data_IF_879050557099
#
_entry.id   IF_879050557099
#
_cell.length_a   1.000
_cell.length_b   1.000
_cell.length_c   1.000
_cell.angle_alpha   90.00
_cell.angle_beta   90.00
_cell.angle_gamma   90.00
#
_symmetry.space_group_name_H-M   'P 1'
#
loop_
_entity.id
_entity.type
_entity.pdbx_description
1 polymer ?
#
# COMPACT_ATOMS: atom_id res chain seq x y z
N UNK A 1 7.19 -45.69 -63.13
CA UNK A 1 8.04 -44.63 -63.46
C UNK A 1 7.38 -43.49 -63.60
N UNK A 2 7.13 -42.70 -62.48
CA UNK A 2 7.65 -42.09 -61.02
C UNK A 2 6.53 -41.13 -60.47
N UNK A 3 5.76 -41.26 -59.50
CA UNK A 3 4.85 -40.34 -59.02
C UNK A 3 5.81 -38.76 -58.92
N UNK A 4 5.37 -37.53 -59.12
CA UNK A 4 5.98 -36.71 -58.09
C UNK A 4 5.96 -36.43 -56.71
N UNK A 5 7.38 -36.46 -55.99
CA UNK A 5 6.83 -35.75 -54.73
C UNK A 5 6.90 -34.19 -54.55
N UNK A 6 6.08 -33.80 -53.94
CA UNK A 6 5.68 -32.49 -53.90
C UNK A 6 6.38 -32.70 -52.28
N UNK A 7 8.16 -32.52 -51.13
CA UNK A 7 8.44 -31.84 -50.51
C UNK A 7 7.91 -30.73 -49.74
N UNK A 8 7.06 -30.44 -48.82
CA UNK A 8 6.26 -29.39 -48.34
C UNK A 8 7.66 -29.32 -47.26
N UNK A 9 8.37 -27.99 -47.33
CA UNK A 9 8.83 -27.52 -45.71
C UNK A 9 8.32 -27.57 -44.83
N UNK A 10 8.70 -27.88 -43.54
CA UNK A 10 8.05 -27.71 -42.23
C UNK A 10 8.23 -26.45 -41.93
N UNK A 11 7.14 -25.47 -41.59
CA UNK A 11 7.41 -24.24 -41.14
C UNK A 11 8.04 -24.40 -39.27
N UNK A 12 9.07 -23.81 -39.31
CA UNK A 12 9.59 -23.90 -38.18
C UNK A 12 9.01 -22.63 -37.58
N UNK A 13 8.06 -23.34 -36.48
CA UNK A 13 7.71 -22.51 -35.44
C UNK A 13 8.39 -22.17 -34.37
N UNK A 14 9.17 -21.42 -33.65
CA UNK A 14 10.06 -20.81 -32.99
C UNK A 14 9.16 -21.03 -31.62
N UNK A 15 9.07 -21.48 -30.12
CA UNK A 15 7.73 -20.96 -29.51
C UNK A 15 8.30 -19.60 -29.00
N UNK A 16 7.17 -18.79 -29.31
CA UNK A 16 7.16 -17.48 -28.27
C UNK A 16 7.44 -17.83 -26.92
N UNK A 17 8.41 -17.30 -26.42
CA UNK A 17 8.82 -17.34 -24.77
C UNK A 17 7.75 -16.26 -24.71
N UNK A 18 7.15 -16.20 -23.86
CA UNK A 18 6.41 -15.54 -23.16
C UNK A 18 7.12 -14.99 -22.37
N UNK A 19 7.63 -13.70 -22.54
CA UNK A 19 8.25 -12.94 -21.42
C UNK A 19 7.84 -12.82 -20.17
N UNK A 20 8.33 -13.56 -19.24
CA UNK A 20 7.78 -13.81 -17.92
C UNK A 20 7.89 -12.40 -17.46
N UNK A 21 6.59 -11.64 -16.94
CA UNK A 21 6.19 -10.21 -16.34
C UNK A 21 7.25 -9.84 -15.54
N UNK A 22 8.44 -9.32 -15.73
CA UNK A 22 9.10 -9.02 -14.21
C UNK A 22 8.37 -7.59 -13.83
N UNK A 23 7.99 -8.38 -12.72
CA UNK A 23 7.53 -7.41 -11.58
C UNK A 23 8.02 -6.51 -11.25
N UNK A 24 7.84 -4.73 -11.13
CA UNK A 24 8.85 -3.36 -10.77
C UNK A 24 8.75 -3.84 -9.40
N UNK A 25 7.57 -4.04 -8.39
CA UNK A 25 7.22 -4.53 -6.75
C UNK A 25 5.96 -5.17 -6.23
N UNK A 26 5.92 -5.42 -5.06
CA UNK A 26 5.14 -6.52 -4.67
C UNK A 26 4.48 -5.61 -3.42
N UNK A 27 3.07 -5.61 -4.31
CA UNK A 27 1.74 -4.94 -3.36
C UNK A 27 1.67 -5.76 -2.53
N UNK A 28 1.70 -5.69 -1.16
CA UNK A 28 0.68 -6.03 -0.02
C UNK A 28 -0.31 -5.66 0.74
N UNK A 29 -1.20 -6.37 0.22
CA UNK A 29 -2.54 -6.06 1.19
C UNK A 29 -3.18 -6.77 2.27
N UNK A 30 -2.85 -6.05 3.22
CA UNK A 30 -3.74 -6.95 4.51
C UNK A 30 -5.21 -6.91 4.52
N UNK A 31 -5.73 -7.64 5.09
CA UNK A 31 -6.96 -7.83 5.35
C UNK A 31 -7.73 -8.95 5.93
N UNK A 32 -9.19 -8.37 6.53
CA UNK A 32 -9.74 -9.55 7.30
C UNK A 32 -10.96 -9.04 7.51
N UNK A 33 -11.91 -10.07 7.18
CA UNK A 33 -13.32 -9.98 6.74
C UNK A 33 -14.19 -10.73 7.74
N UNK A 34 -15.12 -10.13 8.19
CA UNK A 34 -15.96 -10.87 9.14
C UNK A 34 -17.09 -12.40 8.49
N UNK A 35 -17.81 -11.00 7.54
CA UNK A 35 -18.64 -11.81 6.37
C UNK A 35 -18.56 -11.27 5.06
N UNK A 36 -18.73 -12.58 4.05
CA UNK A 36 -18.80 -12.47 2.40
C UNK A 36 -19.72 -10.96 1.99
N UNK A 37 -20.32 -10.51 2.85
CA UNK A 37 -20.90 -9.05 2.07
C UNK A 37 -20.49 -7.94 3.12
N UNK A 38 -18.58 -7.99 3.27
CA UNK A 38 -18.52 -6.81 3.94
C UNK A 38 -17.61 -6.29 2.71
N UNK A 39 -17.71 -4.89 2.67
CA UNK A 39 -17.47 -4.32 1.57
C UNK A 39 -16.10 -4.19 1.30
N UNK A 40 -15.12 -4.59 2.26
CA UNK A 40 -13.36 -4.92 2.16
C UNK A 40 -13.60 -5.92 0.95
N UNK A 41 -14.70 -6.77 0.93
CA UNK A 41 -14.56 -7.80 -0.50
C UNK A 41 -14.87 -7.26 -1.78
N UNK A 42 -15.77 -6.53 -1.67
CA UNK A 42 -15.41 -5.67 -3.07
C UNK A 42 -14.51 -4.33 -3.56
N UNK A 43 -13.90 -3.99 -2.11
CA UNK A 43 -12.72 -3.10 -2.54
C UNK A 43 -11.55 -4.15 -2.97
N UNK A 44 -11.41 -4.89 -2.37
CA UNK A 44 -10.04 -5.88 -2.48
C UNK A 44 -10.59 -6.61 -4.50
N UNK A 45 -11.87 -6.72 -4.67
CA UNK A 45 -12.17 -6.74 -6.08
C UNK A 45 -11.64 -6.08 -7.21
N UNK A 46 -11.89 -4.41 -6.88
CA UNK A 46 -11.79 -3.37 -7.48
C UNK A 46 -10.34 -2.69 -7.37
N UNK A 47 -9.52 -3.13 -6.44
CA UNK A 47 -8.22 -2.96 -6.27
C UNK A 47 -7.12 -4.14 -7.17
N UNK A 48 -7.98 -5.10 -7.60
CA UNK A 48 -7.49 -6.17 -8.06
C UNK A 48 -7.48 -5.67 -9.57
N UNK A 49 -8.68 -5.56 -10.08
CA UNK A 49 -9.23 -5.12 -11.37
C UNK A 49 -8.12 -4.06 -11.79
N UNK A 50 -8.00 -2.97 -10.46
CA UNK A 50 -6.99 -1.64 -11.14
C UNK A 50 -5.70 -1.81 -10.84
N UNK A 51 -5.09 -2.53 -10.47
CA UNK A 51 -3.46 -2.54 -10.19
C UNK A 51 -3.22 -3.10 -11.38
N UNK A 52 -1.96 -2.73 -12.25
CA UNK A 52 -1.30 -3.15 -13.04
C UNK A 52 -0.73 -4.17 -13.14
N UNK A 53 -0.99 -5.40 -14.23
CA UNK A 53 -0.26 -6.52 -14.30
C UNK A 53 1.61 -6.51 -14.09
N UNK A 54 2.18 -5.13 -13.89
CA UNK A 54 3.11 -4.80 -13.31
C UNK A 54 3.84 -4.55 -12.41
N UNK A 55 2.40 -5.12 -11.15
CA UNK A 55 2.62 -5.44 -10.10
C UNK A 55 2.75 -6.74 -9.56
N UNK A 56 3.52 -7.54 -8.92
CA UNK A 56 2.98 -8.16 -8.10
C UNK A 56 2.22 -8.26 -7.07
N UNK A 57 0.54 -9.18 -6.58
CA UNK A 57 -0.10 -8.45 -5.27
C UNK A 57 -0.11 -9.54 -4.14
N UNK A 58 0.28 -9.64 -3.16
CA UNK A 58 0.06 -10.49 -2.04
C UNK A 58 -1.07 -9.90 -1.08
N UNK A 59 -2.50 -10.66 -1.20
CA UNK A 59 -3.27 -10.57 -0.45
C UNK A 59 -3.01 -11.39 0.76
N UNK A 60 -2.88 -10.78 2.11
CA UNK A 60 -2.76 -11.79 3.34
C UNK A 60 -3.71 -11.51 4.17
N UNK A 61 -4.70 -12.27 4.34
CA UNK A 61 -5.75 -13.26 5.22
C UNK A 61 -5.67 -13.11 6.90
N UNK A 62 -5.60 -11.96 7.68
CA UNK A 62 -5.03 -12.39 9.25
C UNK A 62 -6.76 -13.09 9.86
N UNK A 63 -6.73 -14.02 9.59
CA UNK A 63 -7.68 -15.14 10.71
C UNK A 63 -9.40 -14.36 9.67
N UNK A 64 -9.69 -14.36 8.83
CA UNK A 64 -11.13 -14.06 8.32
C UNK A 64 -11.81 -15.84 8.65
N UNK A 65 -13.38 -15.77 8.79
CA UNK A 65 -13.57 -17.10 8.71
C UNK A 65 -13.48 -17.58 7.88
N UNK A 66 -13.40 -19.43 7.76
CA UNK A 66 -13.29 -19.91 6.85
C UNK A 66 -14.37 -20.11 4.96
N UNK A 67 -15.40 -19.65 5.44
CA UNK A 67 -16.05 -19.17 4.25
C UNK A 67 -15.72 -17.75 3.89
N UNK A 68 -15.50 -16.90 4.04
CA UNK A 68 -14.95 -15.31 4.15
C UNK A 68 -13.87 -15.22 3.40
N UNK A 69 -12.64 -16.51 3.79
CA UNK A 69 -11.09 -16.56 3.24
C UNK A 69 -11.26 -17.28 1.86
N UNK A 70 -12.39 -18.21 2.06
CA UNK A 70 -12.57 -19.42 0.29
C UNK A 70 -13.45 -17.97 -0.71
N UNK A 71 -13.86 -17.03 -0.22
CA UNK A 71 -14.36 -16.14 -1.16
C UNK A 71 -12.76 -15.20 -1.30
N UNK A 72 -12.35 -14.43 -0.28
CA UNK A 72 -11.05 -14.01 -1.07
C UNK A 72 -10.11 -14.70 -1.49
N UNK A 73 -10.20 -15.95 -1.30
CA UNK A 73 -8.92 -16.62 -2.19
C UNK A 73 -9.87 -16.82 -3.71
N UNK A 74 -11.12 -16.82 -3.64
CA UNK A 74 -11.70 -16.65 -4.97
C UNK A 74 -11.29 -15.55 -5.76
N UNK A 75 -11.49 -14.54 -5.20
CA UNK A 75 -11.16 -13.30 -5.79
C UNK A 75 -9.88 -12.86 -6.16
N UNK A 76 -8.75 -13.10 -4.98
CA UNK A 76 -7.20 -13.39 -5.43
C UNK A 76 -7.12 -13.64 -6.76
N UNK A 77 -7.49 -15.06 -7.19
CA UNK A 77 -7.73 -16.27 -7.99
C UNK A 77 -7.90 -15.61 -9.27
N UNK A 78 -8.64 -14.23 -9.64
CA UNK A 78 -9.15 -13.82 -10.48
C UNK A 78 -7.81 -13.40 -11.48
N UNK A 79 -6.50 -12.82 -10.38
CA UNK A 79 -5.64 -11.87 -11.08
C UNK A 79 -3.97 -13.31 -10.86
N UNK A 80 -3.45 -13.11 -12.56
CA UNK A 80 -2.46 -14.19 -12.74
C UNK A 80 -1.27 -13.87 -11.53
N UNK A 81 -1.30 -12.18 -11.69
CA UNK A 81 -0.31 -11.52 -10.60
C UNK A 81 -0.28 -11.84 -9.04
N UNK A 82 -1.37 -12.21 -8.78
CA UNK A 82 -2.07 -12.21 -7.18
C UNK A 82 -1.64 -13.63 -6.42
N UNK A 83 -1.40 -13.42 -4.92
CA UNK A 83 -1.11 -14.36 -4.32
C UNK A 83 -2.36 -14.09 -3.46
N UNK A 84 -3.01 -15.90 -2.94
CA UNK A 84 -3.37 -15.56 -1.54
C UNK A 84 -2.58 -16.27 -0.36
N UNK A 85 -2.93 -15.41 1.14
CA UNK A 85 -1.79 -16.19 2.08
C UNK A 85 -2.98 -16.09 3.23
N UNK A 86 -3.76 -17.00 3.63
CA UNK A 86 -4.06 -16.84 5.31
C UNK A 86 -3.42 -17.11 6.65
N UNK A 87 -3.63 -16.33 7.71
CA UNK A 87 -2.81 -16.74 8.42
C UNK A 87 -3.80 -17.39 9.41
N UNK A 88 -3.25 -18.08 10.71
CA UNK A 88 -3.76 -19.06 11.35
C UNK A 88 -4.42 -18.51 12.80
N UNK A 89 -4.23 -16.69 12.12
CA UNK A 89 -5.34 -16.22 13.73
C UNK A 89 -6.32 -15.52 13.88
N UNK A 90 -7.18 -16.38 13.27
CA UNK A 90 -8.72 -15.97 13.98
C UNK A 90 -9.59 -15.92 15.09
N UNK A 91 -8.37 -16.50 16.23
CA UNK A 91 -8.64 -16.30 18.00
C UNK A 91 -8.02 -15.04 17.84
N UNK A 92 -6.99 -14.66 17.63
CA UNK A 92 -5.92 -13.20 17.90
C UNK A 92 -6.50 -11.98 17.23
N UNK A 93 -6.29 -11.08 17.96
CA UNK A 93 -6.45 -9.77 17.33
C UNK A 93 -6.18 -9.35 16.17
N UNK A 94 -6.48 -8.70 15.16
CA UNK A 94 -6.42 -8.58 13.97
C UNK A 94 -5.05 -7.47 14.27
N UNK A 95 -4.07 -8.04 13.10
CA UNK A 95 -2.42 -7.01 13.23
C UNK A 95 -2.27 -6.56 11.64
N UNK A 96 -2.02 -5.59 11.24
CA UNK A 96 -1.89 -4.93 10.42
C UNK A 96 0.27 -5.10 10.11
N UNK A 97 0.53 -4.98 11.18
CA UNK A 97 1.92 -5.52 11.43
C UNK A 97 2.71 -6.68 11.19
N UNK A 98 1.67 -7.94 11.65
CA UNK A 98 2.14 -9.49 11.03
C UNK A 98 1.41 -9.67 9.67
N UNK A 99 0.34 -9.59 9.56
CA UNK A 99 -0.05 -8.97 8.18
C UNK A 99 0.53 -8.64 6.78
N UNK A 100 1.62 -7.18 6.99
CA UNK A 100 2.66 -6.81 5.99
C UNK A 100 3.55 -7.39 6.19
N UNK A 101 4.13 -7.98 7.45
CA UNK A 101 5.60 -8.71 7.95
C UNK A 101 5.21 -9.87 6.90
N UNK A 102 4.41 -10.75 6.78
CA UNK A 102 4.03 -11.95 6.19
C UNK A 102 4.50 -11.91 4.46
N UNK A 103 3.54 -10.78 4.35
CA UNK A 103 3.34 -10.43 2.67
C UNK A 103 4.83 -10.02 2.28
N UNK A 104 5.75 -9.07 2.82
CA UNK A 104 6.73 -8.90 2.81
C UNK A 104 8.01 -9.94 2.44
N UNK A 105 7.67 -11.01 3.27
CA UNK A 105 8.65 -12.25 2.80
C UNK A 105 8.09 -13.22 2.17
N UNK A 106 6.40 -13.01 1.56
CA UNK A 106 6.23 -13.43 0.42
C UNK A 106 6.34 -12.90 -0.61
N UNK A 107 6.97 -11.24 -0.78
CA UNK A 107 7.30 -10.96 -1.66
C UNK A 107 8.68 -11.72 -3.15
N UNK A 108 8.04 -11.52 -3.56
CA UNK A 108 9.43 -11.72 -4.81
C UNK A 108 10.48 -11.34 -5.30
N UNK A 109 10.07 -9.51 -4.95
CA UNK A 109 10.43 -8.38 -5.90
C UNK A 109 11.08 -8.14 -4.86
N UNK A 110 12.20 -7.26 -5.35
CA UNK A 110 13.51 -6.37 -4.00
C UNK A 110 12.31 -4.94 -3.45
N UNK A 111 11.26 -4.81 -4.13
CA UNK A 111 10.87 -3.51 -3.31
C UNK A 111 9.22 -3.94 -2.77
N UNK A 112 9.16 -3.59 -1.99
CA UNK A 112 7.67 -3.73 -1.32
C UNK A 112 6.62 -2.36 -1.51
N UNK A 113 5.39 -3.05 -1.77
CA UNK A 113 4.54 -1.58 -1.31
C UNK A 113 3.56 -2.22 -0.29
N UNK A 114 3.21 -1.32 0.91
CA UNK A 114 2.19 -1.53 1.82
C UNK A 114 0.81 -0.71 1.11
N UNK A 115 -0.33 -1.80 1.44
CA UNK A 115 -1.10 -0.97 0.76
C UNK A 115 -2.27 -1.41 1.04
N UNK A 116 -3.24 -0.57 1.92
CA UNK A 116 -4.28 -1.08 2.86
C UNK A 116 -5.28 -1.40 1.46
N UNK A 117 -6.61 -2.41 1.62
CA UNK A 117 -7.70 -2.74 0.90
C UNK A 117 -8.58 -1.48 0.73
N UNK A 118 -8.34 -0.12 1.50
CA UNK A 118 -9.39 0.60 1.34
C UNK A 118 -8.69 1.79 0.62
N UNK A 119 -7.41 1.88 0.08
CA UNK A 119 -6.75 2.57 -0.90
C UNK A 119 -6.54 2.12 -1.87
N UNK A 120 -6.94 3.28 -3.01
CA UNK A 120 -7.02 2.84 -4.65
C UNK A 120 -6.39 3.71 -5.50
N UNK A 121 -5.97 4.21 -6.11
CA UNK A 121 -5.63 5.42 -7.23
C UNK A 121 -6.17 4.62 -8.81
N UNK A 122 -6.53 5.75 -9.46
CA UNK A 122 -6.30 5.70 -11.01
C UNK A 122 -5.15 4.64 -11.36
N UNK A 123 -5.40 3.90 -12.58
CA UNK A 123 -4.46 3.02 -13.37
C UNK A 123 -2.81 4.05 -13.50
N UNK A 124 -3.52 4.96 -14.26
CA UNK A 124 -1.83 5.71 -14.41
C UNK A 124 -1.11 6.44 -13.21
N UNK A 125 -1.56 6.33 -11.73
CA UNK A 125 -1.27 6.33 -10.78
C UNK A 125 0.06 5.33 -10.56
N UNK A 126 -0.60 4.52 -10.82
CA UNK A 126 0.28 2.65 -10.88
C UNK A 126 1.57 2.95 -11.53
N UNK A 127 1.51 3.22 -12.52
CA UNK A 127 2.37 3.39 -13.45
C UNK A 127 3.29 4.60 -13.00
N UNK A 128 2.51 6.00 -12.39
CA UNK A 128 3.70 6.97 -11.47
C UNK A 128 4.03 6.66 -10.30
N UNK A 129 3.81 5.33 -9.69
CA UNK A 129 4.40 4.70 -9.07
C UNK A 129 5.67 3.86 -9.05
N UNK A 130 5.16 3.53 -10.08
CA UNK A 130 6.71 2.48 -10.80
C UNK A 130 7.59 3.15 -11.47
N UNK A 131 7.28 4.35 -11.91
CA UNK A 131 8.18 5.56 -12.28
C UNK A 131 9.16 5.82 -11.04
N UNK A 132 8.87 6.16 -10.03
CA UNK A 132 9.16 6.46 -9.05
C UNK A 132 10.60 5.29 -8.23
N UNK A 133 9.95 4.42 -8.51
CA UNK A 133 10.31 3.29 -7.86
C UNK A 133 11.96 3.03 -8.67
N UNK A 134 11.49 3.05 -10.18
CA UNK A 134 12.64 3.20 -10.60
C UNK A 134 13.81 4.17 -11.10
N UNK A 135 13.23 5.30 -10.58
CA UNK A 135 13.77 6.50 -10.57
C UNK A 135 14.61 6.80 -9.38
N UNK A 136 14.25 6.20 -8.34
CA UNK A 136 14.54 6.04 -6.98
C UNK A 136 15.69 5.08 -6.71
N UNK A 137 15.77 4.00 -7.94
CA UNK A 137 16.52 2.87 -7.66
C UNK A 137 16.42 1.85 -6.57
N UNK A 138 15.07 2.10 -6.25
CA UNK A 138 14.73 1.47 -4.61
C UNK A 138 15.55 -0.14 -4.19
N UNK A 139 15.50 -0.67 -5.30
CA UNK A 139 16.10 -1.88 -5.36
C UNK A 139 17.59 -2.01 -4.61
N UNK A 140 18.32 -1.10 -5.00
CA UNK A 140 19.94 -0.72 -4.99
C UNK A 140 19.64 0.43 -3.51
N UNK A 141 19.01 1.27 -3.35
CA UNK A 141 19.04 2.38 -2.88
C UNK A 141 17.89 2.30 -1.48
N UNK A 142 18.20 1.48 -0.41
CA UNK A 142 17.06 1.52 0.75
C UNK A 142 16.83 2.66 1.60
N UNK A 143 18.03 3.62 0.98
CA UNK A 143 17.68 5.03 2.09
C UNK A 143 16.68 5.95 1.29
N UNK A 144 16.13 5.86 0.19
CA UNK A 144 15.18 6.46 -0.89
C UNK A 144 14.02 5.96 -0.74
N UNK A 145 13.60 5.61 0.34
CA UNK A 145 12.07 4.76 0.37
C UNK A 145 11.20 6.15 0.63
N UNK A 146 9.93 6.05 0.28
CA UNK A 146 9.17 6.96 0.48
C UNK A 146 7.58 6.61 0.65
N UNK A 147 6.86 7.46 1.28
CA UNK A 147 5.21 7.36 1.53
C UNK A 147 4.41 8.14 0.24
N UNK A 148 3.51 7.09 -0.17
CA UNK A 148 2.85 7.05 -0.93
C UNK A 148 1.55 8.76 0.19
N UNK A 149 1.46 9.60 -0.74
CA UNK A 149 0.28 10.68 -0.13
C UNK A 149 -1.13 9.82 -0.14
N UNK A 150 -1.84 10.37 0.94
CA UNK A 150 -3.43 9.46 0.49
C UNK A 150 -4.06 10.62 1.09
N UNK A 151 -5.39 11.24 0.04
CA UNK A 151 -6.13 11.58 0.56
C UNK A 151 -7.59 10.86 0.60
N UNK A 152 -8.00 10.75 2.19
CA UNK A 152 -9.00 10.41 2.71
C UNK A 152 -10.50 11.29 2.10
N UNK A 153 -11.11 10.41 1.13
CA UNK A 153 -12.37 11.03 0.67
C UNK A 153 -13.49 11.19 1.61
N UNK A 154 -14.45 12.35 1.40
CA UNK A 154 -15.70 12.09 1.96
C UNK A 154 -16.54 11.31 1.19
N UNK A 155 -17.69 10.91 1.92
CA UNK A 155 -18.52 10.10 0.98
C UNK A 155 -19.10 10.31 0.00
N UNK A 156 -19.45 11.56 -0.99
CA UNK A 156 -19.70 11.81 -1.90
C UNK A 156 -18.39 11.58 -3.21
N UNK A 157 -17.33 12.38 -2.43
CA UNK A 157 -16.34 12.29 -3.19
C UNK A 157 -16.10 11.12 -3.31
N UNK A 158 -16.14 10.01 -2.79
CA UNK A 158 -15.56 8.38 -2.95
C UNK A 158 -16.71 7.76 -4.28
N UNK A 159 -17.69 8.47 -4.33
CA UNK A 159 -18.95 8.10 -5.11
C UNK A 159 -18.44 8.56 -6.51
N UNK A 160 -17.77 10.22 -6.40
CA UNK A 160 -17.51 10.37 -7.97
C UNK A 160 -16.33 10.07 -8.43
N UNK A 161 -15.24 9.52 -7.65
CA UNK A 161 -13.94 8.55 -7.60
C UNK A 161 -14.42 7.70 -8.15
N UNK A 162 -15.39 6.87 -7.96
CA UNK A 162 -15.88 5.54 -8.19
C UNK A 162 -16.55 5.46 -9.79
N UNK A 163 -17.15 6.41 -9.97
CA UNK A 163 -17.70 6.93 -11.52
C UNK A 163 -16.52 7.18 -12.74
N UNK A 164 -15.89 7.72 -11.86
CA UNK A 164 -15.13 8.11 -12.85
C UNK A 164 -13.86 7.17 -13.29
N UNK A 165 -13.94 6.05 -12.06
CA UNK A 165 -13.02 5.02 -12.29
C UNK A 165 -12.49 3.94 -13.39
N UNK A 166 -13.45 4.07 -13.79
CA UNK A 166 -13.56 3.32 -15.24
C UNK A 166 -13.26 3.54 -16.23
N UNK A 167 -13.57 5.29 -16.59
CA UNK A 167 -13.12 5.96 -17.48
C UNK A 167 -11.82 6.39 -18.29
N UNK A 168 -10.98 5.81 -17.52
CA UNK A 168 -9.70 5.71 -18.42
C UNK A 168 -8.89 7.09 -18.63
N UNK A 169 -9.44 8.12 -17.94
CA UNK A 169 -9.46 9.52 -18.43
C UNK A 169 -7.44 9.84 -18.45
N UNK A 170 -6.81 9.92 -19.28
CA UNK A 170 -5.57 10.53 -19.80
C UNK A 170 -4.68 11.32 -18.80
N UNK A 171 -6.20 12.09 -18.03
CA UNK A 171 -5.15 13.03 -16.99
C UNK A 171 -6.12 12.96 -15.91
N UNK A 172 -5.11 12.05 -14.88
CA UNK A 172 -5.69 12.24 -13.50
C UNK A 172 -6.11 13.62 -12.96
N UNK A 173 -7.42 13.83 -12.59
CA UNK A 173 -7.49 15.15 -12.29
C UNK A 173 -7.75 15.10 -10.85
N UNK A 174 -7.63 13.82 -10.52
CA UNK A 174 -7.63 13.22 -8.75
C UNK A 174 -5.92 13.74 -8.31
N UNK A 175 -4.91 13.50 -9.41
CA UNK A 175 -3.59 13.91 -8.67
C UNK A 175 -3.95 15.35 -8.18
N UNK A 176 -4.41 16.37 -9.36
CA UNK A 176 -4.20 17.43 -9.63
C UNK A 176 -5.30 18.28 -8.17
N UNK A 177 -6.30 17.78 -8.16
CA UNK A 177 -7.32 18.26 -7.06
C UNK A 177 -6.74 17.61 -5.56
N UNK A 178 -6.22 16.53 -5.33
CA UNK A 178 -5.45 16.46 -3.91
C UNK A 178 -4.14 17.08 -4.26
N UNK A 179 -3.76 17.94 -4.91
CA UNK A 179 -2.10 18.29 -4.55
C UNK A 179 -2.66 19.84 -4.41
N UNK A 180 -4.01 20.05 -4.10
CA UNK A 180 -4.67 21.52 -4.19
C UNK A 180 -5.96 20.95 -2.89
N UNK A 181 -5.85 20.64 -1.53
CA UNK A 181 -7.29 20.30 -0.75
C UNK A 181 -7.64 21.36 0.07
N UNK A 182 -6.80 22.61 0.30
CA UNK A 182 -7.73 23.37 0.80
C UNK A 182 -9.46 24.59 0.11
N UNK A 183 -9.27 23.79 -0.75
CA UNK A 183 -10.73 24.49 -1.89
C UNK A 183 -11.57 23.44 -2.57
N UNK A 184 -11.46 22.22 -2.34
CA UNK A 184 -11.91 20.75 -2.91
C UNK A 184 -13.32 20.51 -1.73
N UNK A 185 -13.20 20.63 -0.92
CA UNK A 185 -14.28 19.74 0.08
C UNK A 185 -14.01 18.41 -0.23
N UNK A 186 -13.62 17.79 -0.61
CA UNK A 186 -13.05 16.31 -1.14
C UNK A 186 -12.50 15.73 -0.18
N UNK A 187 -11.94 16.26 0.94
CA UNK A 187 -11.26 15.68 2.05
C UNK A 187 -11.30 15.74 3.29
N UNK A 188 -11.82 14.62 4.06
CA UNK A 188 -11.66 14.52 5.48
C UNK A 188 -10.19 14.99 6.16
N UNK A 189 -9.06 14.39 5.35
CA UNK A 189 -8.04 15.18 5.48
C UNK A 189 -7.00 14.43 4.36
N UNK A 190 -6.21 15.08 4.13
CA UNK A 190 -4.72 14.43 3.79
C UNK A 190 -3.52 14.45 3.96
N UNK A 191 -2.79 12.89 3.87
CA UNK A 191 -1.80 12.22 4.78
C UNK A 191 -0.60 12.29 4.12
N UNK A 192 0.29 12.89 4.65
CA UNK A 192 1.51 12.57 3.15
C UNK A 192 2.38 11.72 4.06
N UNK A 193 2.75 11.15 5.19
CA UNK A 193 3.28 10.48 5.46
C UNK A 193 2.46 9.19 6.17
N UNK A 194 2.01 8.43 5.03
CA UNK A 194 0.98 7.78 5.22
C UNK A 194 1.75 6.03 5.03
N UNK A 195 0.62 5.10 5.70
CA UNK A 195 0.77 3.88 5.67
C UNK A 195 1.15 3.31 4.47
N UNK A 196 1.16 4.05 3.68
CA UNK A 196 1.75 3.30 2.17
C UNK A 196 2.98 3.46 1.53
N UNK A 197 3.44 2.57 2.47
CA UNK A 197 5.14 2.68 2.58
C UNK A 197 5.68 1.87 1.35
N UNK A 198 6.47 2.52 0.52
CA UNK A 198 7.47 2.23 -0.37
C UNK A 198 8.84 1.69 -0.10
N UNK A 199 9.35 0.34 -0.43
CA UNK A 199 10.70 0.08 0.37
C UNK A 199 11.22 -0.92 -0.28
N UNK A 200 12.53 -0.88 -0.02
CA UNK A 200 13.11 -2.53 -0.15
C UNK A 200 13.03 -2.83 0.84
N UNK A 201 12.59 -4.16 0.16
CA UNK A 201 12.26 -5.51 0.93
C UNK A 201 13.38 -6.06 1.99
N UNK A 202 14.59 -6.23 1.41
CA UNK A 202 15.60 -6.77 2.43
C UNK A 202 16.33 -6.26 3.26
N UNK A 203 15.97 -4.29 3.41
CA UNK A 203 16.14 -3.35 3.87
C UNK A 203 15.19 -3.68 5.16
N UNK A 204 13.93 -3.72 4.89
CA UNK A 204 12.56 -3.71 5.81
C UNK A 204 13.21 -5.24 6.76
N UNK A 205 13.44 -6.54 5.93
CA UNK A 205 13.85 -7.61 6.66
C UNK A 205 15.24 -7.32 7.78
N UNK A 206 15.93 -6.52 7.21
CA UNK A 206 16.95 -6.81 7.99
C UNK A 206 16.67 -5.65 9.06
N UNK A 207 15.65 -4.87 9.36
CA UNK A 207 15.38 -3.89 10.37
C UNK A 207 14.39 -4.47 11.13
N UNK A 208 14.03 -5.87 11.12
CA UNK A 208 13.02 -6.87 11.29
C UNK A 208 11.47 -6.65 11.25
N UNK A 209 11.42 -5.69 10.01
CA UNK A 209 10.39 -5.38 9.71
C UNK A 209 8.92 -4.76 10.71
N UNK A 210 7.77 -4.60 10.41
CA UNK A 210 6.59 -3.92 11.21
C UNK A 210 7.27 -4.49 13.03
N UNK A 211 7.03 -3.84 13.79
CA UNK A 211 6.73 -4.54 15.66
C UNK A 211 5.35 -5.01 15.03
N UNK A 212 5.62 -6.32 15.45
CA UNK A 212 4.22 -7.07 15.72
C UNK A 212 3.27 -6.84 16.91
N UNK A 213 4.01 -6.37 18.11
CA UNK A 213 3.17 -6.03 19.19
C UNK A 213 2.50 -4.55 19.37
N UNK A 214 2.61 -4.14 18.14
CA UNK A 214 1.78 -3.58 17.69
C UNK A 214 -0.12 -4.38 17.17
N UNK A 215 -0.54 -4.70 18.40
CA UNK A 215 -1.74 -5.27 17.89
C UNK A 215 -3.18 -4.35 17.53
N UNK A 216 -4.39 -4.59 16.73
CA UNK A 216 -5.10 -3.81 15.95
C UNK A 216 -4.96 -2.71 15.18
N UNK A 217 -5.16 -1.75 15.24
CA UNK A 217 -5.02 -0.86 14.09
C UNK A 217 -4.37 0.30 14.89
N UNK A 218 -3.57 1.20 14.41
CA UNK A 218 -2.41 2.32 14.50
C UNK A 218 -1.53 2.47 15.27
N UNK A 219 -0.30 3.08 14.63
CA UNK A 219 0.66 3.92 15.19
C UNK A 219 1.76 2.31 14.67
N UNK A 220 1.59 1.59 13.93
CA UNK A 220 2.20 0.41 14.01
C UNK A 220 3.28 0.74 12.41
N UNK A 221 2.42 1.84 11.93
CA UNK A 221 3.10 2.51 10.32
C UNK A 221 4.31 3.81 10.91
N UNK A 222 3.94 4.67 11.86
CA UNK A 222 4.76 5.62 12.12
C UNK A 222 5.84 5.07 13.20
N UNK A 223 5.49 3.74 13.91
CA UNK A 223 6.82 3.32 14.47
C UNK A 223 7.71 2.53 13.19
N UNK A 224 6.93 2.26 12.00
CA UNK A 224 7.81 1.71 10.96
C UNK A 224 9.01 3.20 10.58
N UNK A 225 8.22 4.17 10.04
CA UNK A 225 8.45 5.39 9.88
C UNK A 225 9.36 5.90 11.09
N UNK A 226 9.82 5.88 11.88
CA UNK A 226 10.57 6.53 13.24
C UNK A 226 11.86 5.51 12.71
N UNK A 227 11.63 4.22 12.59
CA UNK A 227 12.83 3.47 12.79
C UNK A 227 13.81 4.11 11.40
N UNK A 228 13.32 3.95 10.28
CA UNK A 228 13.27 4.42 9.37
C UNK A 228 13.78 5.70 8.89
N UNK A 229 13.01 6.82 9.55
CA UNK A 229 14.01 8.12 10.03
C UNK A 229 15.11 8.35 10.29
N UNK A 230 15.43 7.49 11.67
CA UNK A 230 16.38 6.79 12.08
C UNK A 230 17.77 6.69 11.39
N UNK A 231 16.95 5.72 10.74
CA UNK A 231 18.05 5.13 9.57
C UNK A 231 18.55 5.91 8.93
N UNK A 232 17.75 6.95 7.93
CA UNK A 232 17.48 7.27 6.48
C UNK A 232 17.10 8.53 6.99
N UNK A 233 17.28 9.69 7.58
CA UNK A 233 17.20 10.98 8.20
C UNK A 233 16.90 11.79 6.81
N UNK A 234 15.39 12.62 6.63
CA UNK A 234 15.30 13.75 5.37
C UNK A 234 15.38 14.60 5.94
N UNK A 235 15.69 15.07 7.24
CA UNK A 235 16.17 16.69 7.45
C UNK A 235 15.86 16.91 9.63
N UNK A 236 16.12 17.40 9.31
CA UNK A 236 16.46 17.95 11.45
C UNK A 236 14.74 17.61 11.56
N UNK A 237 14.67 16.67 12.70
CA UNK A 237 13.76 16.47 13.17
C UNK A 237 12.86 18.14 14.64
N UNK A 238 11.81 18.13 13.94
CA UNK A 238 10.82 19.56 14.84
C UNK A 238 11.30 18.63 16.33
N UNK A 239 12.01 20.80 17.35
CA UNK A 239 12.21 20.27 18.73
C UNK A 239 11.27 19.28 19.21
N UNK A 240 9.47 19.32 19.30
CA UNK A 240 8.84 18.40 19.83
C UNK A 240 8.05 17.36 19.10
N UNK A 241 9.13 16.44 18.38
CA UNK A 241 9.43 15.39 17.25
C UNK A 241 8.25 14.36 18.14
N UNK A 242 8.25 14.46 19.38
CA UNK A 242 6.96 13.13 19.91
C UNK A 242 5.53 13.69 19.70
N UNK A 243 5.67 14.66 19.49
CA UNK A 243 4.13 15.48 19.68
C UNK A 243 3.33 14.62 18.28
N UNK A 244 2.24 13.98 19.10
CA UNK A 244 0.94 13.85 17.68
C UNK A 244 0.11 14.67 17.18
N UNK A 245 -0.06 15.40 16.23
CA UNK A 245 -0.60 16.37 15.82
C UNK A 245 -1.68 16.31 15.37
N UNK A 246 -1.92 15.43 15.01
CA UNK A 246 -3.12 14.22 14.54
C UNK A 246 -3.43 14.01 12.74
N UNK A 247 -4.50 14.12 12.34
CA UNK A 247 -4.57 13.39 10.95
C UNK A 247 -4.84 15.29 10.44
N UNK A 248 -5.22 15.95 10.80
CA UNK A 248 -5.51 17.16 10.63
C UNK A 248 -4.22 18.54 9.50
N UNK A 249 -5.11 19.10 9.17
CA UNK A 249 -3.91 19.50 7.76
C UNK A 249 -2.14 19.95 8.78
N UNK A 250 -1.26 19.36 8.16
CA UNK A 250 0.13 19.76 8.54
C UNK A 250 0.44 21.81 8.22
N UNK A 251 0.15 22.32 9.32
CA UNK A 251 0.17 23.87 9.22
C UNK A 251 1.42 24.36 9.94
N UNK A 252 2.31 23.55 10.62
CA UNK A 252 3.47 23.73 11.56
C UNK A 252 4.37 22.77 11.20
N UNK A 253 5.92 23.07 11.29
CA UNK A 253 6.59 22.06 10.96
C UNK A 253 6.90 21.34 12.87
N UNK A 254 5.95 20.62 13.31
CA UNK A 254 6.08 20.46 14.88
C UNK A 254 5.09 18.50 14.61
N UNK A 255 6.12 18.13 15.63
CA UNK A 255 5.89 16.55 15.71
C UNK A 255 6.18 15.74 14.87
N UNK A 256 6.15 14.34 14.84
CA UNK A 256 6.69 13.34 13.88
C UNK A 256 5.61 13.37 12.96
N UNK A 257 4.59 13.51 12.60
CA UNK A 257 3.90 13.57 11.57
C UNK A 257 4.12 14.60 10.39
N UNK A 258 4.60 16.23 10.70
CA UNK A 258 5.45 16.99 10.11
C UNK A 258 6.38 16.59 9.31
N UNK A 259 7.22 15.83 10.17
CA UNK A 259 8.33 15.31 10.00
C UNK A 259 8.14 13.99 8.75
N UNK A 260 7.33 13.53 9.07
CA UNK A 260 6.94 12.06 8.06
C UNK A 260 6.66 12.12 7.18
N UNK A 261 6.05 13.55 7.07
CA UNK A 261 4.94 14.54 5.67
C UNK A 261 6.17 14.18 4.45
N UNK A 262 7.55 15.05 5.01
CA UNK A 262 8.71 15.22 4.09
C UNK A 262 8.72 13.77 3.03
N UNK A 263 8.53 12.84 3.76
CA UNK A 263 8.86 11.05 2.92
C UNK A 263 7.42 11.44 1.83
N UNK A 264 6.40 11.77 2.07
CA UNK A 264 5.47 11.77 0.95
C UNK A 264 5.87 13.17 0.17
N UNK A 265 5.91 14.32 0.44
CA UNK A 265 5.96 15.44 -0.40
C UNK A 265 6.67 15.25 -1.92
N UNK A 266 7.86 14.59 -1.58
CA UNK A 266 8.99 14.34 -2.88
C UNK A 266 7.90 13.53 -4.12
N UNK A 267 7.48 12.39 -3.66
CA UNK A 267 6.51 12.02 -4.71
C UNK A 267 5.65 12.77 -5.19
N UNK A 268 4.45 13.50 -3.99
CA UNK A 268 3.44 14.39 -4.40
C UNK A 268 3.81 15.34 -5.18
N UNK A 269 4.99 16.07 -5.38
CA UNK A 269 5.27 16.89 -6.56
C UNK A 269 5.68 16.37 -8.17
N UNK A 270 5.83 14.87 -8.02
CA UNK A 270 5.58 14.13 -9.01
C UNK A 270 4.31 13.60 -9.52
N UNK A 271 3.16 14.23 -8.73
CA UNK A 271 1.96 14.33 -9.14
C UNK A 271 1.38 12.38 -8.33
N UNK A 272 2.29 11.94 -7.83
CA UNK A 272 1.53 11.12 -6.71
C UNK A 272 1.05 10.76 -5.81
N UNK A 273 -0.23 10.09 -6.00
CA UNK A 273 -1.22 9.64 -4.72
C UNK A 273 -2.18 8.78 -5.09
N UNK A 274 -3.18 9.10 -3.74
CA UNK A 274 -3.70 6.95 -3.68
C UNK A 274 -4.96 8.15 -3.04
N UNK A 275 -6.19 7.78 -3.16
CA UNK A 275 -7.24 7.89 -2.38
C UNK A 275 -7.50 6.52 -0.97
N UNK A 276 -8.36 7.11 -0.40
CA UNK A 276 -8.70 5.98 0.68
C UNK A 276 -9.97 6.35 0.72
N UNK A 277 -10.78 5.63 0.33
CA UNK A 277 -12.09 5.38 -0.10
C UNK A 277 -13.01 5.43 1.07
N UNK A 278 -14.14 6.46 1.42
CA UNK A 278 -14.96 6.89 2.28
C UNK A 278 -15.57 5.51 3.06
N UNK A 279 -15.40 4.97 4.19
CA UNK A 279 -16.09 4.05 4.63
C UNK A 279 -16.29 4.54 6.05
N UNK A 280 -17.65 3.60 6.94
CA UNK A 280 -18.11 3.63 8.29
C UNK A 280 -16.41 2.91 9.36
N UNK A 281 -16.73 4.06 10.31
CA UNK A 281 -15.58 3.13 11.07
C UNK A 281 -16.21 2.10 11.75
N UNK A 282 -14.97 1.19 10.99
CA UNK A 282 -15.21 -0.64 11.54
C UNK A 282 -15.01 -0.51 12.98
N UNK A 283 -16.24 -1.50 13.49
CA UNK A 283 -16.83 -1.49 15.06
C UNK A 283 -16.28 -2.85 15.14
N UNK A 284 -15.28 -3.20 16.13
CA UNK A 284 -15.03 -4.69 16.29
C UNK A 284 -13.97 -4.52 17.52
N UNK A 285 -14.50 -5.51 18.37
CA UNK A 285 -13.70 -5.64 19.68
C UNK A 285 -12.05 -5.66 19.76
N UNK A 286 -11.73 -4.14 20.48
CA UNK A 286 -9.93 -4.27 20.22
C UNK A 286 -8.86 -3.67 18.71
N UNK A 287 -9.88 -3.53 17.89
CA UNK A 287 -10.24 -3.31 16.34
C UNK A 287 -8.79 -1.97 16.19
N UNK A 288 -9.26 -0.71 16.98
CA UNK A 288 -8.50 0.08 17.18
C UNK A 288 -7.57 0.20 18.57
N UNK A 289 -6.73 0.58 18.44
CA UNK A 289 -5.98 0.27 19.42
C UNK A 289 -4.88 1.54 20.19
N UNK A 290 -5.27 2.73 19.62
CA UNK A 290 -4.41 4.06 19.34
C UNK A 290 -4.12 4.21 20.54
N UNK A 291 -4.83 4.41 21.39
CA UNK A 291 -4.31 5.25 23.15
C UNK A 291 -3.19 4.38 23.52
N UNK A 292 -3.54 2.84 23.96
CA UNK A 292 -1.52 2.27 23.66
C UNK A 292 -0.99 2.49 22.73
N UNK A 293 -0.99 1.93 21.55
CA UNK A 293 -0.21 2.31 20.13
C UNK A 293 0.76 3.48 20.51
N UNK A 294 -0.14 4.45 20.07
CA UNK A 294 0.83 5.88 20.37
C UNK A 294 1.46 6.01 21.90
N UNK A 295 1.04 5.81 22.97
CA UNK A 295 1.81 5.72 24.11
C UNK A 295 2.76 4.83 24.34
N UNK A 296 2.86 3.79 23.29
CA UNK A 296 3.98 2.91 22.78
C UNK A 296 4.92 3.70 22.15
N UNK A 297 4.47 4.31 21.01
CA UNK A 297 5.48 5.48 20.01
C UNK A 297 6.07 6.05 20.48
N UNK A 298 5.48 7.03 21.69
CA UNK A 298 5.78 8.21 22.29
C UNK A 298 7.09 7.57 22.92
N UNK A 299 6.70 6.50 23.92
CA UNK A 299 8.14 6.18 24.31
C UNK A 299 9.26 5.84 23.54
N UNK A 300 9.02 5.26 22.34
CA UNK A 300 10.48 4.76 21.59
C UNK A 300 10.93 6.19 21.22
N UNK A 301 10.16 7.21 20.92
CA UNK A 301 10.72 8.61 20.03
C UNK A 301 11.32 9.15 21.39
N UNK A 302 11.26 9.32 22.06
CA UNK A 302 11.31 9.81 23.75
C UNK A 302 12.81 9.29 23.86
N UNK A 303 13.07 7.81 23.82
CA UNK A 303 14.19 7.09 24.24
C UNK A 303 15.26 7.42 23.68
N UNK A 304 14.95 7.63 22.29
CA UNK A 304 15.93 7.67 20.91
C UNK A 304 16.28 9.32 20.57
N UNK A 305 15.45 9.76 21.06
CA UNK A 305 16.36 11.30 21.63
C UNK A 305 17.27 11.74 22.75
N UNK A 306 17.49 10.69 23.46
CA UNK A 306 17.94 10.63 24.11
C UNK A 306 20.01 10.60 24.48
#
# INVERSE_FOLDING_TARGET
>A
MGQTDKQVKPDSVTPEYASATVHQASIVIPIRARKVTDDSLQRLHRLLETIPASFETIVVDDGSPKKVSAQLQTITAQRADACFYRLNTRWRRFSLARSRNRGARLASTPVVIFHDVDFIGMPAMYARIAEEIQLRELSKRPERFFCIPIGFLTEDATERFLQDLPGNQKLDRWSSELATPASSGLLQHFVKGSSCIVMNRDDLIAIGGHDETYDGHGAEDFELLHRLGERYPIGEKPQDYSLNTGSGPITAYRGFRAYFALYGEQVLEHGVTLVHLYHPKRKGWGYYQHKKNFAKLKRLMESDSQ
#
